data_IF_591521318331
#
_entry.id   IF_591521318331
#
_cell.length_a   1.000
_cell.length_b   1.000
_cell.length_c   1.000
_cell.angle_alpha   90.00
_cell.angle_beta   90.00
_cell.angle_gamma   90.00
#
_symmetry.space_group_name_H-M   'P 1'
#
loop_
_entity.id
_entity.type
_entity.pdbx_description
1 polymer ?
#
# COMPACT_ATOMS: atom_id res chain seq x y z
N UNK A 1 40.04 12.25 -10.24
CA UNK A 1 38.91 12.69 -9.66
C UNK A 1 38.23 12.06 -10.37
N UNK A 2 37.13 11.00 -10.28
CA UNK A 2 36.17 10.78 -11.54
C UNK A 2 34.72 11.20 -11.22
N UNK A 3 34.40 11.87 -12.41
CA UNK A 3 33.27 12.71 -12.57
C UNK A 3 31.88 11.80 -12.02
N UNK A 4 31.55 12.83 -10.65
CA UNK A 4 29.93 12.04 -10.14
C UNK A 4 28.92 11.88 -11.27
N UNK A 5 28.82 10.13 -11.31
CA UNK A 5 27.46 9.86 -12.38
C UNK A 5 25.89 10.59 -11.80
N UNK A 6 25.70 11.83 -12.95
CA UNK A 6 24.22 12.20 -13.19
C UNK A 6 23.20 11.25 -12.23
N UNK A 7 22.54 11.63 -11.36
CA UNK A 7 21.61 10.45 -10.50
C UNK A 7 20.51 10.27 -12.13
N UNK A 8 20.46 9.00 -11.86
CA UNK A 8 19.09 8.36 -13.11
C UNK A 8 18.05 8.98 -13.16
N UNK A 9 17.39 9.39 -14.30
CA UNK A 9 16.03 9.72 -14.58
C UNK A 9 15.12 8.94 -13.52
N UNK A 10 14.12 9.50 -12.59
CA UNK A 10 13.45 8.05 -12.10
C UNK A 10 12.37 7.97 -12.70
N UNK A 11 12.01 6.31 -12.74
CA UNK A 11 11.62 5.04 -13.42
C UNK A 11 10.07 5.83 -13.37
N UNK A 12 9.82 5.96 -14.21
CA UNK A 12 8.38 6.51 -14.60
C UNK A 12 7.48 5.29 -13.99
N UNK A 13 7.09 5.00 -12.97
CA UNK A 13 6.00 4.56 -12.42
C UNK A 13 5.25 3.88 -12.74
N UNK A 14 4.11 3.42 -13.24
CA UNK A 14 2.82 3.83 -13.69
C UNK A 14 2.14 3.01 -12.52
N UNK A 15 1.36 4.31 -12.18
CA UNK A 15 0.73 3.81 -10.97
C UNK A 15 -0.69 2.33 -10.90
N UNK A 16 -0.36 2.00 -10.05
CA UNK A 16 -0.83 0.31 -9.99
C UNK A 16 -2.49 0.70 -10.44
N UNK A 17 -2.52 1.20 -9.75
CA UNK A 17 -4.61 1.77 -10.28
C UNK A 17 -4.64 1.45 -11.83
N UNK A 18 -3.98 1.96 -12.45
CA UNK A 18 -4.01 1.66 -13.88
C UNK A 18 -4.62 0.47 -14.56
N UNK A 19 -3.81 -0.26 -14.28
CA UNK A 19 -4.40 -2.10 -14.22
C UNK A 19 -5.69 -2.15 -14.01
N UNK A 20 -6.47 -2.55 -13.41
CA UNK A 20 -7.64 -3.10 -13.02
C UNK A 20 -8.51 -1.96 -13.51
N UNK A 21 -8.40 -0.50 -13.72
CA UNK A 21 -9.26 0.21 -14.25
C UNK A 21 -9.03 -0.03 -16.16
N UNK A 22 -7.79 -0.29 -16.59
CA UNK A 22 -7.93 -0.71 -18.00
C UNK A 22 -8.08 -1.55 -18.37
N UNK A 23 -8.22 -3.00 -17.49
CA UNK A 23 -8.51 -4.38 -17.63
C UNK A 23 -10.17 -4.34 -17.24
N UNK A 24 -10.48 -3.43 -16.44
CA UNK A 24 -12.22 -3.53 -16.79
C UNK A 24 -12.79 -2.57 -18.00
N UNK A 25 -12.23 -1.52 -18.46
CA UNK A 25 -12.16 -0.93 -19.38
C UNK A 25 -12.24 -1.87 -21.05
N UNK A 26 -10.83 -2.63 -21.16
CA UNK A 26 -10.97 -3.45 -22.18
C UNK A 26 -11.85 -4.73 -22.45
N UNK A 27 -12.51 -5.33 -20.84
CA UNK A 27 -13.52 -6.18 -20.93
C UNK A 27 -14.60 -5.14 -21.01
N UNK A 28 -14.93 -4.65 -20.39
CA UNK A 28 -16.52 -3.45 -21.18
C UNK A 28 -16.51 -3.90 -22.62
N UNK A 29 -15.50 -3.01 -23.02
CA UNK A 29 -15.37 -2.76 -24.98
C UNK A 29 -15.47 -4.04 -25.42
N UNK A 30 -14.97 -5.15 -25.27
CA UNK A 30 -15.46 -6.35 -25.79
C UNK A 30 -17.13 -6.99 -25.59
N UNK A 31 -17.18 -6.51 -24.43
CA UNK A 31 -18.45 -6.77 -24.00
C UNK A 31 -19.97 -6.12 -24.78
N UNK A 32 -19.35 -4.92 -24.87
CA UNK A 32 -20.04 -3.69 -25.88
C UNK A 32 -20.03 -3.85 -26.99
N UNK A 33 -19.01 -4.37 -27.41
CA UNK A 33 -19.21 -5.39 -29.21
C UNK A 33 -19.75 -6.41 -29.54
N UNK A 34 -19.87 -6.87 -29.01
CA UNK A 34 -20.74 -7.96 -28.65
C UNK A 34 -22.17 -7.98 -28.29
N UNK A 35 -22.50 -6.71 -28.14
CA UNK A 35 -23.87 -7.06 -27.24
C UNK A 35 -24.77 -5.50 -28.04
N UNK A 36 -25.84 -5.56 -28.18
CA UNK A 36 -26.90 -4.26 -28.73
C UNK A 36 -26.61 -3.37 -27.83
N UNK A 37 -26.36 -3.71 -26.54
CA UNK A 37 -26.27 -2.38 -25.62
C UNK A 37 -25.78 -1.48 -25.52
N UNK A 38 -24.44 -2.04 -26.47
CA UNK A 38 -23.34 -0.66 -27.14
C UNK A 38 -22.84 0.18 -26.13
N UNK A 39 -22.29 1.32 -25.92
CA UNK A 39 -21.06 1.57 -25.34
C UNK A 39 -21.11 1.93 -23.79
N UNK A 40 -22.63 2.05 -23.33
CA UNK A 40 -22.60 2.18 -21.99
C UNK A 40 -22.17 0.69 -20.86
N UNK A 41 -21.56 -0.30 -21.62
CA UNK A 41 -21.11 -1.33 -20.96
C UNK A 41 -19.09 -1.07 -20.95
N UNK A 42 -18.68 -0.25 -22.00
CA UNK A 42 -17.61 0.42 -21.24
C UNK A 42 -17.29 0.80 -20.12
N UNK A 43 -18.52 2.11 -19.96
CA UNK A 43 -18.65 2.86 -18.78
C UNK A 43 -18.93 1.87 -17.55
N UNK A 44 -19.74 0.99 -17.35
CA UNK A 44 -20.06 -0.06 -16.23
C UNK A 44 -18.63 -0.80 -16.10
N UNK A 45 -18.02 -1.37 -17.11
CA UNK A 45 -16.52 -2.20 -16.73
C UNK A 45 -15.80 -0.74 -16.46
N UNK A 46 -15.77 0.30 -16.38
CA UNK A 46 -14.45 1.20 -15.67
C UNK A 46 -15.04 1.33 -14.08
N UNK A 47 -16.40 1.60 -13.95
CA UNK A 47 -16.86 1.56 -12.64
C UNK A 47 -16.49 0.56 -11.65
N UNK A 48 -16.72 -0.83 -12.31
CA UNK A 48 -16.59 -2.13 -11.86
C UNK A 48 -15.03 -2.68 -11.33
N UNK A 49 -14.07 -1.85 -12.54
CA UNK A 49 -12.78 -1.49 -12.70
C UNK A 49 -12.34 -0.82 -10.84
N UNK A 50 -13.29 0.40 -10.98
CA UNK A 50 -12.53 1.15 -10.13
C UNK A 50 -13.18 0.48 -8.73
N UNK A 51 -14.10 0.28 -8.94
CA UNK A 51 -14.60 -0.26 -7.27
C UNK A 51 -13.71 -1.47 -7.29
N UNK A 52 -13.31 -2.30 -7.75
CA UNK A 52 -12.40 -3.99 -7.57
C UNK A 52 -11.31 -2.99 -7.02
N UNK A 53 -10.69 -1.96 -7.59
CA UNK A 53 -9.47 -1.56 -6.96
C UNK A 53 -9.61 -0.88 -5.80
N UNK A 54 -10.51 0.10 -5.59
CA UNK A 54 -10.64 0.89 -4.54
C UNK A 54 -11.29 -0.15 -3.22
N UNK A 55 -11.66 -1.08 -3.65
CA UNK A 55 -11.71 -2.56 -2.49
C UNK A 55 -10.51 -2.95 -2.01
N UNK A 56 -9.93 -3.72 -3.06
CA UNK A 56 -8.46 -4.41 -3.10
C UNK A 56 -7.43 -3.15 -2.17
N UNK A 57 -7.53 -1.68 -2.74
CA UNK A 57 -6.60 -0.92 -2.33
C UNK A 57 -6.99 -0.64 -0.58
N UNK A 58 -8.25 -0.81 -0.37
CA UNK A 58 -8.94 -0.24 1.56
C UNK A 58 -8.32 -1.71 2.07
N UNK A 59 -8.38 -3.15 1.45
CA UNK A 59 -8.04 -4.31 1.95
C UNK A 59 -6.29 -4.87 2.03
N UNK A 60 -5.97 -3.89 1.22
CA UNK A 60 -4.42 -4.40 0.52
C UNK A 60 -3.61 -4.92 2.25
N UNK A 61 -3.64 -3.50 2.84
CA UNK A 61 -2.57 -3.80 4.68
C UNK A 61 -3.07 -4.90 5.20
N UNK A 62 -4.44 -5.20 5.76
CA UNK A 62 -5.42 -5.99 6.06
C UNK A 62 -4.86 -7.28 5.83
N UNK A 63 -4.76 -7.58 4.83
CA UNK A 63 -4.56 -9.16 4.21
C UNK A 63 -2.85 -9.27 3.97
N UNK A 64 -1.80 -8.32 4.19
CA UNK A 64 -0.35 -8.64 4.14
C UNK A 64 -0.33 -8.43 5.32
N UNK A 65 -0.78 -8.08 6.62
CA UNK A 65 -0.68 -8.20 7.72
C UNK A 65 -1.47 -9.77 8.66
N UNK A 66 -2.78 -10.35 7.80
CA UNK A 66 -2.74 -11.39 7.74
C UNK A 66 -2.20 -12.81 7.45
N UNK A 67 -1.35 -12.60 6.08
CA UNK A 67 -0.45 -13.07 5.50
C UNK A 67 0.92 -13.32 6.46
N UNK A 68 0.97 -12.21 6.54
CA UNK A 68 2.51 -12.57 7.86
C UNK A 68 2.24 -12.80 8.87
N UNK A 69 0.83 -12.88 9.73
CA UNK A 69 0.73 -13.47 10.79
C UNK A 69 0.55 -12.30 12.14
N UNK A 70 0.19 -11.40 11.56
CA UNK A 70 0.58 -9.91 12.12
C UNK A 70 -1.41 -9.31 12.57
N UNK A 71 -2.33 -10.37 12.61
CA UNK A 71 -3.92 -10.12 13.10
C UNK A 71 -4.24 -10.01 14.26
N UNK A 72 -3.33 -10.63 15.25
CA UNK A 72 -3.34 -9.83 16.93
C UNK A 72 -2.65 -9.00 16.95
N UNK A 73 -2.00 -8.05 16.31
CA UNK A 73 -1.42 -6.70 16.59
C UNK A 73 -2.44 -6.41 17.26
N UNK A 74 -1.67 -5.35 18.97
CA UNK A 74 -2.30 -4.16 19.10
C UNK A 74 -1.87 -2.83 18.52
N UNK A 75 -2.43 -2.07 18.58
CA UNK A 75 -1.62 -0.32 18.25
C UNK A 75 -0.96 -0.58 19.87
N UNK A 76 0.55 -0.02 19.06
CA UNK A 76 1.80 0.52 20.58
C UNK A 76 0.97 2.13 20.85
N UNK A 77 0.69 2.69 22.09
CA UNK A 77 0.46 3.48 22.40
C UNK A 77 2.06 4.10 22.80
N UNK A 78 2.06 5.82 22.92
CA UNK A 78 3.38 6.05 23.25
C UNK A 78 3.63 6.18 24.93
N UNK A 79 2.82 6.17 25.74
CA UNK A 79 2.83 5.51 26.67
C UNK A 79 2.95 4.46 27.15
N UNK A 80 2.92 3.25 26.69
CA UNK A 80 3.09 1.74 27.02
C UNK A 80 4.38 1.41 26.49
N UNK A 81 5.14 2.39 24.83
CA UNK A 81 6.18 2.07 24.53
C UNK A 81 7.46 3.15 23.96
N UNK A 82 7.29 3.81 24.93
CA UNK A 82 8.11 5.34 25.20
C UNK A 82 9.50 5.26 23.90
N UNK A 83 10.30 4.51 24.40
CA UNK A 83 11.73 3.66 23.15
C UNK A 83 11.08 3.46 22.15
N UNK A 84 10.24 2.67 21.57
CA UNK A 84 9.58 2.33 20.83
C UNK A 84 9.40 3.70 19.43
N UNK A 85 8.64 4.73 20.48
CA UNK A 85 7.94 5.56 20.29
C UNK A 85 9.21 6.68 19.33
N UNK A 86 9.91 7.11 20.45
CA UNK A 86 11.03 7.60 20.37
C UNK A 86 12.21 7.68 19.20
N UNK A 87 12.39 5.75 19.09
CA UNK A 87 13.05 5.40 18.27
C UNK A 87 12.58 5.96 16.47
N UNK A 88 11.10 5.65 16.35
CA UNK A 88 10.42 5.97 15.35
C UNK A 88 10.58 7.23 14.99
N UNK A 89 10.58 7.98 15.84
CA UNK A 89 10.16 9.70 16.04
C UNK A 89 11.48 10.19 15.10
N UNK A 90 12.71 9.59 15.79
CA UNK A 90 13.99 9.68 15.27
C UNK A 90 14.20 9.27 13.93
N UNK A 91 13.81 8.45 13.63
CA UNK A 91 14.04 7.53 12.17
C UNK A 91 13.18 8.32 11.11
N UNK A 92 11.79 8.62 11.52
CA UNK A 92 11.47 9.36 10.91
C UNK A 92 11.79 10.79 10.13
N UNK A 93 12.19 11.25 11.31
CA UNK A 93 13.35 12.71 11.54
C UNK A 93 14.04 12.67 10.29
N UNK A 94 14.90 11.53 10.18
CA UNK A 94 16.20 11.94 9.59
C UNK A 94 15.45 11.12 7.96
N UNK A 95 14.59 10.17 7.76
CA UNK A 95 14.32 9.70 6.83
C UNK A 95 13.49 10.12 5.57
N UNK A 96 12.52 11.38 6.39
CA UNK A 96 11.70 12.02 5.53
C UNK A 96 10.14 10.90 5.11
N UNK A 97 9.81 10.31 6.41
CA UNK A 97 8.78 9.24 6.48
C UNK A 97 8.03 9.42 7.56
N UNK A 98 6.67 10.05 7.24
CA UNK A 98 6.01 9.78 8.84
C UNK A 98 5.54 8.15 8.64
N UNK A 99 5.21 7.68 9.81
CA UNK A 99 4.96 6.33 10.45
C UNK A 99 3.64 6.88 11.12
N UNK A 100 2.08 6.46 10.72
CA UNK A 100 1.24 6.87 11.36
C UNK A 100 0.61 6.12 12.34
N UNK A 101 1.35 4.96 12.33
CA UNK A 101 0.66 3.79 13.41
C UNK A 101 2.17 3.06 13.38
N UNK A 102 1.78 2.28 14.79
CA UNK A 102 2.77 1.43 15.21
C UNK A 102 1.81 0.49 15.74
N UNK A 103 2.21 -0.80 15.60
CA UNK A 103 1.43 -2.27 16.16
C UNK A 103 2.24 -3.47 17.09
N UNK A 104 2.15 -3.87 17.63
CA UNK A 104 2.86 -4.73 18.73
C UNK A 104 2.32 -5.84 18.69
N UNK A 105 2.82 -7.04 18.97
CA UNK A 105 2.48 -8.22 18.46
C UNK A 105 3.91 -9.17 19.60
N UNK A 106 2.54 -9.97 20.55
CA UNK A 106 3.60 -10.80 21.62
C UNK A 106 4.19 -12.35 20.84
N UNK A 107 4.97 -12.42 20.59
CA UNK A 107 5.57 -13.78 19.68
C UNK A 107 6.99 -13.74 20.33
N UNK A 108 8.09 -15.16 21.08
CA UNK A 108 8.89 -15.20 20.59
C UNK A 108 10.08 -14.83 20.01
N UNK A 109 9.51 -14.52 18.65
CA UNK A 109 10.76 -14.35 17.34
C UNK A 109 10.56 -13.14 17.04
N UNK A 110 12.02 -12.25 17.26
CA UNK A 110 12.07 -11.21 16.88
C UNK A 110 12.02 -10.84 15.38
N UNK A 111 10.63 -9.99 14.82
CA UNK A 111 10.23 -9.66 13.37
C UNK A 111 9.80 -8.11 13.27
N UNK A 112 10.09 -7.69 12.46
CA UNK A 112 9.73 -5.94 11.90
C UNK A 112 8.85 -6.02 10.61
N UNK A 113 7.83 -5.72 10.06
CA UNK A 113 7.38 -5.76 8.96
C UNK A 113 6.61 -3.83 8.82
N UNK A 114 7.51 -3.62 7.74
CA UNK A 114 6.79 -1.63 7.19
C UNK A 114 6.07 -2.20 6.18
N UNK A 115 5.01 -1.39 6.34
CA UNK A 115 3.90 -1.32 5.30
C UNK A 115 3.69 0.02 4.91
N UNK A 116 3.71 0.93 3.67
CA UNK A 116 3.58 1.96 3.09
C UNK A 116 2.67 2.28 1.98
N UNK A 117 1.46 2.60 1.79
CA UNK A 117 0.40 2.78 0.86
C UNK A 117 1.02 4.20 0.37
N UNK A 118 1.63 5.14 1.10
CA UNK A 118 1.51 6.34 0.49
C UNK A 118 3.07 5.99 0.19
N UNK A 119 3.56 7.03 -0.57
CA UNK A 119 5.60 7.18 -0.61
C UNK A 119 5.96 7.97 0.83
N UNK A 120 5.57 8.96 1.67
CA UNK A 120 5.47 8.81 2.66
C UNK A 120 5.01 8.68 4.12
N UNK A 121 4.06 7.83 3.91
CA UNK A 121 3.24 7.43 5.15
C UNK A 121 3.45 5.72 5.35
N UNK A 122 4.13 5.18 6.25
CA UNK A 122 4.23 3.96 6.51
C UNK A 122 3.22 3.34 7.72
N UNK A 123 3.26 1.99 8.22
CA UNK A 123 2.57 1.46 9.60
C UNK A 123 3.70 0.49 9.62
N UNK A 124 3.91 1.05 10.95
CA UNK A 124 4.73 -0.67 11.49
C UNK A 124 4.41 -1.36 11.94
N UNK A 125 4.99 -2.20 12.28
CA UNK A 125 4.85 -4.19 12.92
C UNK A 125 5.61 -4.61 13.71
N UNK A 126 5.96 -4.66 14.51
CA UNK A 126 6.83 -5.22 15.55
C UNK A 126 6.16 -6.39 16.53
N UNK A 127 7.19 -7.27 16.62
CA UNK A 127 7.17 -8.36 17.52
C UNK A 127 7.36 -8.16 19.07
N UNK A 128 6.83 -8.56 20.35
CA UNK A 128 7.88 -8.22 21.45
C UNK A 128 8.21 -9.66 21.87
#
# INVERSE_FOLDING_TARGET
MPPAAAPAPPARRLPFWLFPTAAGAALGAVVAALSPLGWWLTAVGVVLGAAVWAHAHSRAERWLRRAAGFDAAVPSDAAADPRLHNLLESVCLTGGVEIAAAFVLERPQANLLVLGRQPHVGTLLVTR
#
